data_IF_528156954709
#
_entry.id   IF_528156954709
#
_cell.length_a   1.000
_cell.length_b   1.000
_cell.length_c   1.000
_cell.angle_alpha   90.00
_cell.angle_beta   90.00
_cell.angle_gamma   90.00
#
_symmetry.space_group_name_H-M   'P 1'
#
loop_
_entity.id
_entity.type
_entity.pdbx_description
1 polymer ?
#
# COMPACT_ATOMS: atom_id res chain seq x y z
N UNK A 1 -9.70 0.34 9.55
CA UNK A 1 -9.52 0.92 8.57
C UNK A 1 -9.78 0.55 7.18
N UNK A 2 -10.30 0.85 5.98
CA UNK A 2 -9.80 0.73 4.82
C UNK A 2 -9.79 1.27 3.46
N UNK A 3 -9.03 0.68 2.40
CA UNK A 3 -8.58 1.95 1.27
C UNK A 3 -8.88 0.82 0.13
N UNK A 4 -9.75 1.37 -1.13
CA UNK A 4 -9.09 1.17 -2.26
C UNK A 4 -8.74 1.54 -3.02
N UNK A 5 -7.49 0.54 -3.78
CA UNK A 5 -6.80 1.02 -5.12
C UNK A 5 -7.57 1.32 -6.20
N UNK A 6 -7.91 1.60 -6.98
CA UNK A 6 -8.36 1.58 -8.51
C UNK A 6 -7.01 1.81 -9.58
N UNK A 7 -7.28 0.18 -9.43
CA UNK A 7 -5.66 0.07 -11.07
C UNK A 7 -6.29 0.05 -12.16
N UNK A 8 -5.51 0.29 -13.30
CA UNK A 8 -5.47 -0.07 -14.60
C UNK A 8 -6.77 -1.30 -14.72
N UNK A 9 -6.00 -2.57 -13.69
CA UNK A 9 -6.65 -3.68 -13.80
C UNK A 9 -7.65 -4.17 -13.02
N UNK A 10 -8.26 -3.11 -12.23
CA UNK A 10 -9.53 -3.28 -11.37
C UNK A 10 -8.89 -2.97 -10.01
N UNK A 11 -10.26 -3.14 -9.16
CA UNK A 11 -9.68 -2.61 -7.21
C UNK A 11 -8.97 -3.43 -6.66
N UNK A 12 -8.36 -3.02 -6.08
CA UNK A 12 -7.62 -3.48 -4.48
C UNK A 12 -7.94 -3.19 -3.71
N UNK A 13 -9.13 -4.10 -2.91
CA UNK A 13 -9.31 -3.47 -1.29
C UNK A 13 -8.50 -4.46 -0.60
N UNK A 14 -7.68 -3.06 0.88
CA UNK A 14 -6.97 -3.53 1.56
C UNK A 14 -7.43 -2.76 2.94
N UNK A 15 -7.84 -3.95 4.12
CA UNK A 15 -7.92 -3.52 5.37
C UNK A 15 -6.12 -2.90 5.74
N UNK A 16 -6.51 -1.93 6.66
CA UNK A 16 -4.95 -1.66 7.33
C UNK A 16 -5.50 -1.55 8.94
N UNK A 17 -4.29 -1.83 9.68
CA UNK A 17 -4.28 -1.98 10.75
C UNK A 17 -4.23 -1.53 11.37
N UNK A 18 -4.68 0.02 11.69
CA UNK A 18 -3.88 1.26 12.14
C UNK A 18 -3.80 0.46 13.85
N UNK A 19 -4.60 0.31 14.82
CA UNK A 19 -4.65 0.20 16.11
C UNK A 19 -2.74 -0.53 16.25
N UNK A 20 -2.71 -1.87 15.49
CA UNK A 20 -1.19 -2.73 15.53
C UNK A 20 -0.04 -1.70 15.19
N UNK A 21 -0.35 -0.87 13.81
CA UNK A 21 1.01 -0.04 13.06
C UNK A 21 0.64 1.34 13.12
N UNK A 22 0.17 1.94 14.17
CA UNK A 22 -0.11 3.30 14.04
C UNK A 22 0.82 4.50 13.01
N UNK A 23 1.99 4.23 13.00
CA UNK A 23 2.99 5.06 12.21
C UNK A 23 2.83 4.72 11.30
N UNK A 24 2.97 3.72 10.67
CA UNK A 24 2.92 2.55 9.41
C UNK A 24 1.67 3.13 8.54
N UNK A 25 0.66 3.02 8.99
CA UNK A 25 -0.52 3.09 8.87
C UNK A 25 -1.16 4.98 8.64
N UNK A 26 -0.60 5.93 9.74
CA UNK A 26 -0.56 7.27 9.63
C UNK A 26 0.34 7.23 8.06
N UNK A 27 1.46 7.49 7.92
CA UNK A 27 2.20 7.27 6.66
C UNK A 27 1.65 6.93 5.77
N UNK A 28 1.22 5.95 5.17
CA UNK A 28 0.31 5.46 3.94
C UNK A 28 -0.91 6.09 4.01
N UNK A 29 -1.83 6.50 4.74
CA UNK A 29 -3.32 7.34 4.92
C UNK A 29 -2.66 8.58 4.41
N UNK A 30 -2.18 9.28 5.08
CA UNK A 30 -1.52 10.37 4.48
C UNK A 30 -1.05 10.88 3.40
N UNK A 31 -0.23 10.31 2.82
CA UNK A 31 0.06 9.82 1.44
C UNK A 31 -1.03 9.18 0.39
N UNK A 32 -1.85 8.94 0.70
CA UNK A 32 -2.93 8.40 0.06
C UNK A 32 -4.10 9.82 -0.30
N UNK A 33 -4.10 10.27 1.38
CA UNK A 33 -5.33 11.37 1.12
C UNK A 33 -4.48 12.83 -0.19
N UNK A 34 -3.21 12.72 0.29
CA UNK A 34 -2.34 13.72 -0.33
C UNK A 34 -2.47 13.14 -2.19
N UNK A 35 -2.95 12.29 -2.61
CA UNK A 35 -2.88 11.79 -3.73
C UNK A 35 -1.07 10.85 -4.52
N UNK A 36 -0.41 10.97 -3.50
CA UNK A 36 0.94 10.43 -3.45
C UNK A 36 1.28 9.05 -4.25
N UNK A 37 0.22 8.56 -4.41
CA UNK A 37 0.75 7.06 -5.35
C UNK A 37 0.09 7.21 -6.16
N UNK A 38 -1.17 8.38 -6.93
CA UNK A 38 -1.96 8.54 -8.36
C UNK A 38 -0.55 8.55 -9.26
N UNK A 39 -1.29 7.64 -10.00
CA UNK A 39 -0.06 7.45 -11.40
C UNK A 39 1.27 6.38 -11.03
N UNK A 40 1.47 6.31 -10.02
CA UNK A 40 2.44 5.38 -9.68
C UNK A 40 2.13 3.80 -10.31
N UNK A 41 3.72 2.87 -10.32
CA UNK A 41 3.43 1.81 -10.81
C UNK A 41 3.33 0.71 -10.01
N UNK A 42 3.46 -0.68 -9.59
CA UNK A 42 3.71 -1.56 -9.02
C UNK A 42 5.35 -2.13 -10.25
N UNK A 43 6.13 -1.58 -10.07
CA UNK A 43 7.49 -1.37 -10.57
C UNK A 43 8.08 -3.26 -10.58
N UNK A 44 7.83 -3.86 -10.03
CA UNK A 44 8.60 -5.09 -9.34
C UNK A 44 7.46 -6.06 -8.81
N UNK A 45 7.51 -7.21 -10.02
CA UNK A 45 6.42 -8.38 -9.74
C UNK A 45 7.69 -9.76 -9.74
N UNK A 46 7.62 -10.55 -8.94
CA UNK A 46 7.80 -11.92 -8.71
C UNK A 46 6.96 -12.88 -8.61
N UNK A 47 6.68 -13.80 -9.63
CA UNK A 47 5.77 -15.27 -9.22
C UNK A 47 6.05 -15.86 -8.13
N UNK A 48 4.65 -16.05 -7.31
CA UNK A 48 4.97 -17.00 -6.06
C UNK A 48 5.81 -15.84 -4.87
N UNK A 49 5.83 -15.02 -4.97
CA UNK A 49 6.19 -14.01 -3.87
C UNK A 49 5.44 -12.71 -3.43
N UNK A 50 5.62 -11.67 -4.38
CA UNK A 50 4.95 -10.56 -4.08
C UNK A 50 4.88 -9.35 -5.42
N UNK A 51 4.08 -8.65 -5.13
CA UNK A 51 4.31 -7.32 -6.41
C UNK A 51 4.57 -5.91 -5.04
N UNK A 52 5.45 -4.98 -5.80
CA UNK A 52 6.24 -4.07 -4.72
C UNK A 52 5.45 -2.99 -5.83
N UNK A 53 5.35 -1.73 -5.36
CA UNK A 53 5.14 -0.66 -5.71
C UNK A 53 5.32 1.04 -4.75
N UNK A 54 4.14 1.90 -5.33
CA UNK A 54 4.37 3.34 -4.11
C UNK A 54 5.60 4.36 -4.29
N UNK A 55 6.40 4.30 -5.10
CA UNK A 55 7.46 4.98 -5.85
C UNK A 55 7.24 5.73 -7.25
N UNK A 56 6.99 6.95 -6.56
CA UNK A 56 6.34 7.84 -7.62
C UNK A 56 7.55 7.82 -8.80
N UNK A 57 8.41 8.19 -8.58
CA UNK A 57 9.33 8.03 -9.60
C UNK A 57 9.65 6.61 -10.29
N UNK A 58 8.70 5.51 -9.81
CA UNK A 58 8.76 4.41 -10.58
C UNK A 58 10.37 4.04 -10.81
N UNK A 59 11.18 3.90 -10.39
CA UNK A 59 12.92 3.28 -10.40
C UNK A 59 12.75 2.71 -9.44
N UNK A 60 11.89 2.20 -8.21
CA UNK A 60 12.07 1.39 -7.32
C UNK A 60 13.20 1.84 -5.91
N UNK A 61 13.43 3.15 -6.56
CA UNK A 61 14.74 3.58 -5.35
C UNK A 61 14.43 4.80 -4.55
N UNK A 62 13.02 5.49 -4.98
CA UNK A 62 12.37 6.59 -4.86
C UNK A 62 11.43 6.52 -3.59
N UNK A 63 10.65 7.63 -3.27
CA UNK A 63 9.31 7.67 -2.22
C UNK A 63 10.35 8.26 -1.21
N UNK A 64 9.08 8.60 -0.22
CA UNK A 64 9.57 8.88 0.99
C UNK A 64 8.33 9.20 1.86
N UNK A 65 8.39 8.94 3.10
CA UNK A 65 7.09 9.05 4.40
C UNK A 65 7.14 10.88 4.14
N UNK A 66 5.89 10.45 5.15
CA UNK A 66 5.16 12.09 5.06
C UNK A 66 6.48 12.84 6.02
N UNK A 67 7.36 12.48 7.13
CA UNK A 67 7.94 13.00 7.57
C UNK A 67 9.50 13.07 7.12
N UNK A 68 9.51 13.00 5.85
CA UNK A 68 10.62 13.32 5.07
C UNK A 68 12.41 12.03 5.29
N UNK A 69 11.98 11.21 5.78
CA UNK A 69 12.63 10.57 6.59
C UNK A 69 12.25 8.85 6.87
N UNK A 70 13.21 8.12 6.88
CA UNK A 70 12.50 6.75 7.23
C UNK A 70 12.46 6.99 8.54
N UNK A 71 11.48 5.74 9.21
CA UNK A 71 11.03 5.71 10.86
C UNK A 71 11.24 4.41 11.45
N UNK A 72 10.72 4.52 12.33
CA UNK A 72 11.13 2.69 12.60
C UNK A 72 10.23 1.87 12.45
N UNK A 73 10.89 0.64 12.40
CA UNK A 73 9.79 -1.05 12.02
C UNK A 73 8.74 -0.82 13.31
N UNK A 74 7.80 -1.71 12.53
CA UNK A 74 6.70 -1.64 14.00
C UNK A 74 5.58 -3.43 13.69
N UNK A 75 6.91 -4.43 14.52
CA UNK A 75 6.60 -5.48 14.09
C UNK A 75 5.60 -6.32 15.00
N UNK A 76 4.84 -7.10 14.96
CA UNK A 76 3.86 -7.63 15.40
C UNK A 76 3.91 -9.00 15.56
N UNK A 77 3.51 -9.66 16.30
CA UNK A 77 3.21 -11.62 16.43
C UNK A 77 2.10 -11.96 15.52
N UNK A 78 1.07 -11.46 16.04
CA UNK A 78 -0.33 -11.31 15.29
C UNK A 78 0.07 -10.71 13.38
N UNK A 79 0.66 -10.07 13.47
CA UNK A 79 0.54 -9.63 11.86
C UNK A 79 1.99 -10.78 10.88
N UNK A 80 1.62 -11.54 10.45
CA UNK A 80 2.99 -12.26 10.24
C UNK A 80 2.35 -12.22 8.17
N UNK A 81 3.28 -12.29 7.33
CA UNK A 81 3.02 -12.62 6.10
C UNK A 81 3.10 -13.84 5.67
N UNK A 82 1.50 -14.56 5.27
CA UNK A 82 1.05 -15.15 4.44
C UNK A 82 1.30 -15.68 3.31
N UNK A 83 2.42 -16.40 2.52
CA UNK A 83 2.12 -16.52 1.36
C UNK A 83 1.82 -17.79 0.67
N UNK A 84 0.46 -17.77 0.02
CA UNK A 84 0.67 -18.95 -1.02
C UNK A 84 0.52 -19.29 -2.29
N UNK A 85 0.83 -20.07 -2.83
CA UNK A 85 0.92 -20.74 -4.30
C UNK A 85 0.02 -19.66 -5.06
N UNK A 86 -0.59 -19.17 -4.83
CA UNK A 86 -1.85 -18.95 -5.90
C UNK A 86 -1.38 -17.30 -6.36
N UNK A 87 -0.82 -16.36 -6.03
CA UNK A 87 -1.00 -14.92 -5.91
C UNK A 87 -0.28 -14.41 -7.18
N UNK A 88 -0.88 -13.93 -8.58
CA UNK A 88 -0.06 -13.42 -9.56
C UNK A 88 -1.07 -12.23 -10.47
N UNK A 89 -0.21 -11.22 -10.55
CA UNK A 89 -0.82 -10.45 -11.90
C UNK A 89 0.14 -10.60 -13.18
N UNK A 90 -0.39 -10.75 -14.01
CA UNK A 90 0.11 -10.92 -15.66
C UNK A 90 0.50 -9.96 -16.10
N UNK A 91 0.48 -8.40 -15.35
CA UNK A 91 0.47 -7.29 -16.45
C UNK A 91 0.96 -6.29 -15.64
N UNK A 92 1.33 -5.06 -16.25
CA UNK A 92 1.47 -4.07 -15.50
C UNK A 92 0.78 -3.08 -15.28
N UNK A 93 0.42 -3.13 -13.56
CA UNK A 93 -0.46 -2.54 -12.99
C UNK A 93 -0.52 -1.36 -12.32
N UNK A 94 -0.71 -0.34 -12.14
CA UNK A 94 -0.91 1.16 -12.27
C UNK A 94 -2.02 1.52 -11.31
N UNK A 95 -1.69 2.40 -10.30
CA UNK A 95 -2.58 2.92 -9.66
C UNK A 95 -2.93 4.03 -9.91
N UNK A 96 -3.96 4.32 -10.38
CA UNK A 96 -5.00 5.66 -11.21
C UNK A 96 -5.11 6.13 -9.33
N UNK A 97 -5.80 5.79 -8.88
CA UNK A 97 -6.25 6.76 -7.72
C UNK A 97 -6.41 5.35 -6.19
N UNK A 98 -6.59 6.52 -5.08
CA UNK A 98 -6.68 5.54 -4.21
C UNK A 98 -8.12 6.50 -3.13
N UNK A 99 -9.24 5.28 -3.12
CA UNK A 99 -9.85 6.30 -2.14
C UNK A 99 -9.83 5.43 -0.31
N UNK A 100 -10.28 6.45 0.14
CA UNK A 100 -10.08 6.15 2.30
C UNK A 100 -11.99 5.60 2.11
N UNK A 101 -11.81 4.80 2.93
CA UNK A 101 -13.06 3.90 3.60
C UNK A 101 -12.77 4.64 5.38
N UNK A 102 -13.35 4.97 5.94
CA UNK A 102 -13.54 5.74 7.10
C UNK A 102 -14.55 4.81 7.87
N UNK A 103 -14.15 3.66 8.81
CA UNK A 103 -15.30 2.83 9.58
C UNK A 103 -16.12 3.90 10.52
N UNK A 104 -17.35 4.48 9.99
CA UNK A 104 -18.26 5.22 10.53
C UNK A 104 -18.30 4.91 12.26
N UNK A 105 -18.14 3.18 12.73
CA UNK A 105 -17.96 2.91 13.77
C UNK A 105 -16.76 3.01 14.81
N UNK A 106 -15.47 3.19 13.90
CA UNK A 106 -14.58 3.90 14.99
C UNK A 106 -14.64 5.08 16.18
N UNK A 107 -15.52 5.32 16.13
CA UNK A 107 -15.56 6.66 17.11
C UNK A 107 -15.81 6.61 19.04
#
# INVERSE_FOLDING_TARGET
MSVTLHTNLGDIKCEIFCDEVPKTAENFLALCASGYYDGTIFHRNIKGFMIQGGDPTNTGKGGTSIWGKKFNDEIRESLKAQTGPGDRPLMEIRINRITIHANPLAG
#
